data_IF_983251943025
#
_entry.id   IF_983251943025
#
_cell.length_a   1.000
_cell.length_b   1.000
_cell.length_c   1.000
_cell.angle_alpha   90.00
_cell.angle_beta   90.00
_cell.angle_gamma   90.00
#
_symmetry.space_group_name_H-M   'P 1'
#
loop_
_entity.id
_entity.type
_entity.pdbx_description
1 polymer ?
#
# COMPACT_ATOMS: atom_id res chain seq x y z
N UNK A 1 1.71 -1.96 -0.89
CA UNK A 1 0.89 -1.23 -1.82
C UNK A 1 -0.87 -2.12 -1.84
N UNK A 2 -1.02 -3.22 -1.66
CA UNK A 2 -2.54 -3.50 -1.96
C UNK A 2 -3.57 -2.86 -0.89
N UNK A 3 -2.73 -2.27 0.40
CA UNK A 3 -3.44 -1.57 1.17
C UNK A 3 -3.41 0.06 0.99
N UNK A 4 -2.56 0.34 0.01
CA UNK A 4 -3.25 2.09 -0.89
C UNK A 4 -4.25 2.10 -1.54
N UNK A 5 -5.29 2.64 -1.41
CA UNK A 5 -6.49 2.96 -2.32
C UNK A 5 -5.53 3.77 -3.42
N UNK A 6 -4.98 4.09 -3.52
CA UNK A 6 -4.20 5.23 -4.65
C UNK A 6 -3.65 4.18 -6.18
N UNK A 7 -3.04 2.77 -5.30
CA UNK A 7 -3.06 1.74 -6.20
C UNK A 7 -3.64 1.28 -7.31
N UNK A 8 -3.70 1.14 -8.23
CA UNK A 8 -4.86 0.27 -9.01
C UNK A 8 -4.36 -0.50 -9.34
N UNK A 9 -3.22 -0.86 -10.30
CA UNK A 9 -2.65 -2.53 -10.29
C UNK A 9 -1.04 -2.36 -9.76
N UNK A 10 -0.52 -3.45 -9.60
CA UNK A 10 0.71 -3.48 -9.41
C UNK A 10 1.17 -5.17 -10.55
N UNK A 11 2.40 -5.50 -11.50
CA UNK A 11 2.49 -6.21 -12.14
C UNK A 11 4.32 -6.58 -11.82
N UNK A 12 4.29 -7.31 -11.25
CA UNK A 12 6.20 -8.06 -11.17
C UNK A 12 6.18 -8.37 -12.59
N UNK A 13 7.93 -8.30 -11.95
CA UNK A 13 8.55 -8.14 -13.48
C UNK A 13 8.34 -7.82 -14.49
N UNK A 14 7.63 -6.56 -15.01
CA UNK A 14 7.34 -5.90 -16.04
C UNK A 14 7.13 -5.37 -17.34
N UNK A 15 8.89 -5.92 -17.38
CA UNK A 15 9.76 -5.07 -18.27
C UNK A 15 10.95 -5.59 -18.36
N UNK A 16 11.10 -5.84 -19.54
CA UNK A 16 12.83 -6.37 -19.54
C UNK A 16 13.54 -5.18 -20.45
N UNK A 17 14.91 -4.87 -19.65
CA UNK A 17 15.36 -3.91 -19.88
C UNK A 17 16.88 -4.06 -20.48
N UNK A 18 17.33 -4.15 -21.98
CA UNK A 18 18.77 -4.30 -21.99
C UNK A 18 19.57 -3.64 -22.01
N UNK A 19 20.50 -4.26 -21.45
CA UNK A 19 21.64 -3.05 -21.11
C UNK A 19 23.50 -3.52 -21.70
N UNK A 20 24.38 -2.79 -21.15
CA UNK A 20 25.64 -3.30 -21.34
C UNK A 20 26.37 -3.38 -20.20
N UNK A 21 26.56 -4.45 -19.25
CA UNK A 21 27.75 -4.70 -18.55
C UNK A 21 29.19 -3.73 -18.50
N UNK A 22 29.67 -3.58 -17.31
CA UNK A 22 31.09 -2.67 -17.31
C UNK A 22 32.10 -3.50 -18.16
N UNK A 23 31.48 -4.59 -18.46
CA UNK A 23 32.76 -5.53 -19.10
C UNK A 23 32.47 -5.19 -20.87
N UNK A 24 31.36 -4.74 -21.18
CA UNK A 24 30.82 -4.19 -22.72
C UNK A 24 30.08 -5.79 -23.22
N UNK A 25 29.52 -6.44 -22.36
CA UNK A 25 28.56 -7.58 -22.69
C UNK A 25 27.03 -7.28 -22.86
N UNK A 26 26.35 -7.31 -23.76
CA UNK A 26 24.95 -7.32 -23.48
C UNK A 26 24.35 -8.32 -22.39
N UNK A 27 23.29 -7.42 -21.73
CA UNK A 27 22.66 -7.87 -20.63
C UNK A 27 20.99 -7.56 -21.02
N UNK A 28 20.20 -8.45 -20.01
CA UNK A 28 18.90 -8.37 -20.07
C UNK A 28 18.77 -8.18 -18.20
N UNK A 29 17.99 -6.69 -18.09
CA UNK A 29 17.64 -6.77 -16.59
C UNK A 29 16.19 -6.44 -16.18
N UNK A 30 15.78 -7.32 -15.48
CA UNK A 30 14.16 -6.64 -15.21
C UNK A 30 13.94 -6.26 -13.79
N UNK A 31 13.60 -5.29 -13.92
CA UNK A 31 12.74 -4.47 -12.73
C UNK A 31 11.88 -5.25 -11.78
N UNK A 32 11.52 -5.41 -10.60
CA UNK A 32 11.12 -6.20 -9.51
C UNK A 32 9.63 -5.88 -9.99
N UNK A 33 9.03 -4.41 -10.25
CA UNK A 33 7.54 -4.10 -9.86
C UNK A 33 7.33 -2.76 -10.75
N UNK A 34 6.16 -2.95 -11.44
CA UNK A 34 5.45 -1.75 -11.87
C UNK A 34 4.21 -1.64 -11.29
N UNK A 35 3.66 -0.29 -10.75
CA UNK A 35 2.61 -0.10 -10.18
C UNK A 35 1.77 0.90 -10.93
N UNK A 36 0.63 0.90 -11.25
CA UNK A 36 -0.24 1.82 -11.30
C UNK A 36 -1.07 2.66 -10.31
N UNK A 37 -1.04 3.83 -10.64
CA UNK A 37 -2.10 4.59 -9.35
C UNK A 37 -3.44 4.73 -10.30
N UNK A 38 -4.95 4.96 -9.47
CA UNK A 38 -5.72 5.28 -9.79
C UNK A 38 -5.73 6.61 -10.16
N UNK A 39 -5.75 7.44 -11.60
CA UNK A 39 -6.03 8.77 -12.03
C UNK A 39 -7.12 9.66 -11.03
N UNK A 40 -6.63 9.98 -9.70
CA UNK A 40 -7.49 10.55 -8.96
C UNK A 40 -7.47 12.21 -9.22
N UNK A 41 -8.26 12.72 -9.92
CA UNK A 41 -7.73 14.39 -9.92
C UNK A 41 -7.24 15.19 -8.70
N UNK A 42 -6.37 15.08 -8.18
CA UNK A 42 -5.94 15.78 -7.24
C UNK A 42 -5.55 17.44 -7.62
N UNK A 43 -6.43 18.08 -7.28
CA UNK A 43 -6.29 19.61 -7.40
C UNK A 43 -4.91 19.95 -7.51
N UNK A 44 -4.17 19.72 -6.66
CA UNK A 44 -2.51 19.99 -6.15
C UNK A 44 -1.64 18.78 -6.43
N UNK A 45 -1.75 17.86 -6.43
CA UNK A 45 -0.59 16.92 -6.76
C UNK A 45 -0.69 16.15 -8.35
N UNK A 46 -1.32 16.56 -9.00
CA UNK A 46 -1.08 16.64 -10.74
C UNK A 46 -1.34 14.54 -10.46
N UNK A 47 -1.52 13.85 -11.68
CA UNK A 47 -1.71 13.31 -12.08
C UNK A 47 -0.37 12.42 -11.39
N UNK A 48 -0.71 11.25 -10.86
CA UNK A 48 0.59 10.32 -10.27
C UNK A 48 0.70 9.44 -11.71
N UNK A 49 2.26 9.32 -11.44
CA UNK A 49 2.53 8.48 -12.92
C UNK A 49 2.93 7.02 -12.58
N UNK A 50 3.06 6.33 -13.24
CA UNK A 50 3.19 4.71 -12.99
C UNK A 50 4.60 4.59 -12.42
N UNK A 51 5.36 3.86 -11.43
CA UNK A 51 6.25 3.92 -10.73
C UNK A 51 6.78 2.51 -10.91
N UNK A 52 8.10 2.59 -12.08
CA UNK A 52 8.77 1.43 -11.74
C UNK A 52 9.56 1.27 -10.83
N UNK A 53 9.57 -0.03 -9.93
CA UNK A 53 10.09 -0.22 -8.88
C UNK A 53 11.48 -1.36 -8.72
N UNK A 54 12.11 -0.92 -8.29
CA UNK A 54 13.76 -1.79 -7.92
C UNK A 54 14.00 -2.41 -6.41
N UNK A 55 13.77 -4.01 -5.83
CA UNK A 55 14.04 -3.49 -4.86
C UNK A 55 15.19 -3.91 -4.09
N UNK A 56 16.00 -3.32 -3.35
CA UNK A 56 17.53 -3.88 -3.19
C UNK A 56 17.75 -3.52 -1.77
N UNK A 57 18.44 -4.62 -0.83
CA UNK A 57 18.81 -4.42 0.16
C UNK A 57 19.79 -3.16 0.37
N UNK A 58 20.08 -1.89 1.08
CA UNK A 58 20.57 -1.16 0.94
C UNK A 58 22.08 -1.54 1.15
N UNK A 59 22.45 -2.05 1.84
CA UNK A 59 23.76 -3.30 2.24
C UNK A 59 24.34 -3.14 0.97
N UNK A 60 23.47 -4.29 0.18
CA UNK A 60 23.67 -4.80 -1.41
C UNK A 60 23.81 -3.95 -2.38
N UNK A 61 23.10 -2.47 -2.72
CA UNK A 61 23.18 -1.62 -3.92
C UNK A 61 23.98 -0.58 -3.12
N UNK A 62 24.43 -0.19 -2.35
CA UNK A 62 25.47 0.44 -2.19
C UNK A 62 26.66 -0.08 -2.41
N UNK A 63 27.09 -1.65 -2.03
CA UNK A 63 28.61 -2.20 -2.32
C UNK A 63 28.20 -2.22 -3.98
N UNK A 64 27.26 -2.80 -4.51
CA UNK A 64 27.25 -3.20 -6.00
C UNK A 64 26.98 -1.92 -6.92
N UNK A 65 26.56 -0.86 -6.44
CA UNK A 65 26.54 0.40 -7.05
C UNK A 65 27.03 0.68 -8.27
N UNK A 66 28.60 0.56 -8.63
CA UNK A 66 29.18 0.81 -9.70
C UNK A 66 28.93 -0.05 -10.59
N UNK A 67 28.53 -1.63 -10.20
CA UNK A 67 28.44 -2.38 -11.30
C UNK A 67 26.67 -2.28 -11.76
N UNK A 68 26.19 -2.18 -10.73
CA UNK A 68 24.46 -1.98 -10.97
C UNK A 68 23.95 -0.79 -11.81
N UNK A 69 24.99 0.34 -11.68
CA UNK A 69 24.69 2.10 -12.19
C UNK A 69 24.12 1.81 -13.87
N UNK A 70 24.76 0.54 -14.47
CA UNK A 70 24.57 1.11 -15.66
C UNK A 70 23.22 0.16 -16.13
N UNK A 71 22.68 -0.64 -15.29
CA UNK A 71 21.29 -1.35 -15.32
C UNK A 71 20.06 -0.67 -15.31
N UNK A 72 20.25 0.16 -13.96
CA UNK A 72 19.32 1.59 -13.45
C UNK A 72 19.40 2.76 -14.49
N UNK A 73 20.45 2.89 -14.84
CA UNK A 73 20.59 4.51 -15.99
C UNK A 73 19.45 3.33 -17.02
N UNK A 74 19.80 2.89 -17.47
CA UNK A 74 19.06 2.24 -18.50
C UNK A 74 17.30 2.06 -18.03
N UNK A 75 16.86 1.51 -17.01
CA UNK A 75 15.64 1.32 -16.37
C UNK A 75 14.90 3.16 -16.57
N UNK A 76 16.06 4.28 -16.10
CA UNK A 76 15.62 4.87 -15.63
C UNK A 76 14.94 5.58 -17.14
N UNK A 77 15.87 5.54 -17.97
CA UNK A 77 15.75 6.04 -19.87
C UNK A 77 14.50 5.69 -19.96
N UNK A 78 14.33 4.14 -19.95
CA UNK A 78 12.78 3.59 -20.26
C UNK A 78 11.44 3.96 -19.51
N UNK A 79 11.87 4.31 -18.14
CA UNK A 79 10.84 4.88 -17.55
C UNK A 79 10.34 6.28 -18.04
N UNK A 80 11.54 7.16 -18.19
CA UNK A 80 10.98 8.43 -18.94
C UNK A 80 10.30 8.48 -20.05
N UNK A 81 10.92 7.02 -21.11
CA UNK A 81 10.42 7.08 -22.33
C UNK A 81 8.72 6.98 -22.42
N UNK A 82 8.46 6.31 -20.87
CA UNK A 82 7.14 5.90 -20.95
C UNK A 82 6.23 6.38 -20.12
N UNK A 83 6.61 7.82 -19.61
CA UNK A 83 6.35 8.61 -19.11
C UNK A 83 6.14 8.26 -17.81
N UNK A 84 7.06 7.26 -17.41
CA UNK A 84 7.27 6.47 -15.77
C UNK A 84 8.05 7.21 -14.76
N UNK A 85 7.73 6.90 -13.19
CA UNK A 85 9.31 7.06 -12.70
C UNK A 85 9.47 6.25 -12.42
N UNK A 86 11.17 6.31 -12.22
CA UNK A 86 11.64 4.88 -11.61
C UNK A 86 12.21 5.35 -10.22
N UNK A 87 12.24 4.09 -9.25
CA UNK A 87 12.95 4.45 -8.12
C UNK A 87 13.67 3.14 -7.41
N UNK A 88 14.60 3.00 -7.11
CA UNK A 88 14.82 1.44 -5.95
C UNK A 88 14.15 1.96 -4.26
N UNK A 89 13.79 1.03 -3.91
CA UNK A 89 13.64 0.73 -2.46
C UNK A 89 14.13 -0.02 -2.09
N UNK A 90 14.63 0.55 -0.44
CA UNK A 90 15.67 -0.79 0.39
C UNK A 90 14.37 -0.89 1.83
N UNK A 91 15.19 -1.41 2.79
CA UNK A 91 14.51 -1.90 3.70
C UNK A 91 14.01 -0.53 4.77
N UNK A 92 14.61 0.85 4.49
CA UNK A 92 14.19 1.93 5.01
C UNK A 92 13.08 2.66 3.98
N UNK A 93 12.88 2.20 3.31
CA UNK A 93 11.07 2.45 3.09
C UNK A 93 10.16 1.40 3.10
N UNK A 94 10.48 0.17 2.96
CA UNK A 94 9.66 -1.04 3.37
C UNK A 94 9.19 -0.87 4.53
N UNK A 95 10.06 -0.81 5.46
CA UNK A 95 9.79 -1.50 6.83
C UNK A 95 9.62 -0.32 7.87
N UNK A 96 9.10 -0.08 8.52
CA UNK A 96 8.15 0.68 9.34
C UNK A 96 6.68 0.22 9.95
N UNK A 97 5.94 1.40 10.75
CA UNK A 97 4.82 1.09 11.25
C UNK A 97 3.87 0.68 9.82
N UNK A 98 4.07 1.18 8.83
CA UNK A 98 2.56 1.21 7.92
C UNK A 98 2.78 -0.80 7.46
N UNK A 99 3.58 -1.32 7.30
CA UNK A 99 4.13 -2.67 7.07
C UNK A 99 3.92 -3.48 8.22
N UNK A 100 4.25 -3.42 9.30
CA UNK A 100 4.25 -3.75 10.26
C UNK A 100 1.99 -3.97 10.93
N UNK A 101 1.44 -3.04 10.89
CA UNK A 101 0.35 -2.70 10.86
C UNK A 101 -0.24 -3.85 9.64
N UNK A 102 0.19 -3.78 8.38
CA UNK A 102 -0.18 -4.35 7.41
C UNK A 102 -0.11 -5.76 7.95
N UNK A 103 0.72 -6.22 8.13
CA UNK A 103 1.36 -7.56 8.67
C UNK A 103 0.18 -8.28 9.93
N UNK A 104 0.10 -7.42 10.82
CA UNK A 104 -1.09 -7.22 11.85
C UNK A 104 -2.29 -7.90 11.28
N UNK A 105 -2.76 -6.71 10.21
CA UNK A 105 -4.13 -6.86 9.86
C UNK A 105 -4.64 -8.04 8.94
N UNK A 106 -3.46 -8.64 8.04
CA UNK A 106 -3.38 -9.93 7.48
C UNK A 106 -4.27 -11.44 8.45
N UNK A 107 -3.84 -11.19 9.75
CA UNK A 107 -4.56 -12.36 10.60
C UNK A 107 -6.06 -11.75 10.46
N UNK A 108 -6.61 -10.89 10.52
CA UNK A 108 -8.23 -10.80 10.37
C UNK A 108 -8.69 -10.68 9.22
N UNK A 109 -8.34 -10.59 7.60
CA UNK A 109 -8.83 -10.87 6.14
C UNK A 109 -9.82 -12.35 6.50
N UNK A 110 -9.90 -13.33 6.87
CA UNK A 110 -10.03 -14.38 6.63
C UNK A 110 -11.52 -14.86 7.64
N UNK A 111 -11.54 -13.97 8.80
CA UNK A 111 -12.54 -14.00 9.56
C UNK A 111 -13.39 -13.89 9.16
N UNK A 112 -14.81 -13.88 9.93
CA UNK A 112 -16.20 -14.02 9.42
C UNK A 112 -16.61 -13.53 10.77
N UNK A 113 -17.40 -12.59 9.99
CA UNK A 113 -18.84 -11.85 10.81
C UNK A 113 -20.00 -12.28 10.84
N UNK A 114 -20.90 -11.49 11.57
CA UNK A 114 -22.17 -11.27 11.28
C UNK A 114 -22.78 -10.59 10.54
N UNK A 115 -23.14 -9.99 9.24
CA UNK A 115 -23.55 -8.86 8.36
C UNK A 115 -24.18 -7.55 9.02
N UNK A 116 -25.13 -8.13 9.76
CA UNK A 116 -25.59 -7.03 10.70
C UNK A 116 -24.61 -6.02 12.01
N UNK A 117 -23.85 -6.76 12.14
CA UNK A 117 -22.72 -6.27 13.14
C UNK A 117 -22.11 -5.35 12.07
N UNK A 118 -21.51 -5.75 10.70
CA UNK A 118 -21.00 -5.03 9.88
C UNK A 118 -21.56 -3.69 9.68
N UNK A 119 -22.90 -3.82 8.98
CA UNK A 119 -23.67 -2.73 8.20
C UNK A 119 -23.80 -1.97 9.56
N UNK A 120 -23.88 -2.30 10.49
CA UNK A 120 -24.13 -1.60 12.03
C UNK A 120 -23.12 -0.48 12.24
N UNK A 121 -22.02 -0.76 12.01
CA UNK A 121 -20.20 -0.04 11.73
C UNK A 121 -20.45 0.73 10.40
N UNK A 122 -20.60 0.70 9.71
CA UNK A 122 -20.63 1.20 8.31
C UNK A 122 -21.66 2.16 8.38
N UNK A 123 -22.70 2.22 8.72
CA UNK A 123 -24.02 2.66 8.71
C UNK A 123 -23.54 4.06 9.80
N UNK A 124 -23.03 3.43 10.92
CA UNK A 124 -22.41 4.72 12.04
C UNK A 124 -21.34 5.64 11.33
N UNK A 125 -20.63 4.71 10.77
CA UNK A 125 -19.07 5.72 9.80
C UNK A 125 -19.53 6.38 8.47
N UNK A 126 -20.63 6.17 7.84
CA UNK A 126 -21.67 7.04 6.45
C UNK A 126 -22.17 8.34 7.28
N UNK A 127 -22.96 8.10 8.95
CA UNK A 127 -23.32 9.40 9.55
C UNK A 127 -22.65 9.89 9.84
N UNK A 128 -20.81 9.87 10.20
CA UNK A 128 -19.77 10.88 10.97
C UNK A 128 -19.26 11.04 10.09
N UNK A 129 -19.01 10.42 8.72
CA UNK A 129 -17.49 10.73 8.25
C UNK A 129 -16.76 10.03 8.88
N UNK A 130 -16.01 10.09 9.72
CA UNK A 130 -14.78 9.76 10.26
C UNK A 130 -15.14 9.65 12.21
N UNK A 131 -14.96 8.16 12.52
CA UNK A 131 -14.63 8.01 13.61
C UNK A 131 -13.76 6.97 14.43
N UNK A 132 -13.38 7.53 15.81
CA UNK A 132 -12.56 6.85 16.55
C UNK A 132 -12.67 5.29 17.08
N UNK A 133 -11.87 4.49 16.73
CA UNK A 133 -12.10 2.49 17.28
C UNK A 133 -13.14 2.77 18.52
N UNK A 134 -12.75 3.71 19.56
CA UNK A 134 -12.95 3.45 20.96
C UNK A 134 -14.56 3.82 20.67
N UNK A 135 -14.77 5.15 20.18
CA UNK A 135 -16.41 5.51 20.00
C UNK A 135 -17.09 3.99 19.29
N UNK A 136 -16.65 3.43 18.03
CA UNK A 136 -17.19 2.55 17.46
C UNK A 136 -17.57 1.14 18.89
N UNK A 137 -16.36 0.90 19.27
CA UNK A 137 -16.13 -0.11 20.41
C UNK A 137 -17.82 0.16 21.48
N UNK A 138 -17.38 1.63 21.90
CA UNK A 138 -18.24 2.03 22.98
C UNK A 138 -19.86 1.85 22.49
N UNK A 139 -20.29 2.36 21.08
CA UNK A 139 -21.54 2.18 20.82
C UNK A 139 -22.15 0.80 20.25
N UNK A 140 -21.18 0.13 20.15
CA UNK A 140 -21.89 -1.35 19.32
C UNK A 140 -21.48 -2.41 19.74
N UNK A 141 -20.33 -2.68 20.86
CA UNK A 141 -19.53 -3.50 20.95
C UNK A 141 -19.22 -3.60 22.73
N UNK A 142 -20.55 -3.72 23.63
CA UNK A 142 -19.99 -3.39 24.92
C UNK A 142 -20.10 -4.65 25.56
N UNK A 143 -19.17 -4.75 27.41
CA UNK A 143 -18.47 -5.65 27.62
C UNK A 143 -18.27 -6.74 26.99
N UNK A 144 -18.92 -7.99 27.22
CA UNK A 144 -17.97 -9.00 26.91
C UNK A 144 -17.56 -9.24 25.38
N UNK A 145 -18.20 -8.37 24.17
CA UNK A 145 -18.30 -8.39 22.84
C UNK A 145 -17.49 -7.15 22.63
N UNK A 146 -16.28 -7.10 23.81
CA UNK A 146 -15.65 -5.63 23.33
C UNK A 146 -14.37 -6.56 21.97
N UNK A 147 -14.00 -7.90 22.98
CA UNK A 147 -12.86 -8.26 21.95
C UNK A 147 -13.40 -8.66 20.53
N UNK A 148 -14.33 -9.30 20.64
CA UNK A 148 -15.38 -9.53 18.91
C UNK A 148 -15.11 -8.14 17.90
N UNK A 149 -15.94 -7.37 18.95
CA UNK A 149 -15.62 -5.92 18.15
C UNK A 149 -14.51 -5.45 17.56
N UNK A 150 -13.11 -5.81 18.72
CA UNK A 150 -11.53 -4.81 17.84
C UNK A 150 -11.43 -5.61 16.90
N UNK A 151 -12.08 -6.68 16.68
CA UNK A 151 -11.21 -8.18 15.91
C UNK A 151 -11.88 -7.56 14.41
N UNK A 152 -13.61 -7.62 14.84
CA UNK A 152 -14.53 -6.61 13.30
C UNK A 152 -13.85 -5.54 12.82
N UNK A 153 -13.77 -4.52 13.65
CA UNK A 153 -13.22 -3.14 13.02
C UNK A 153 -11.61 -3.85 12.66
N UNK A 154 -10.72 -4.49 12.90
CA UNK A 154 -9.67 -4.94 12.04
C UNK A 154 -10.13 -5.59 10.91
N UNK A 155 -10.90 -6.48 10.71
CA UNK A 155 -11.27 -7.03 9.44
C UNK A 155 -11.96 -6.19 8.46
N UNK A 156 -12.35 -5.56 9.14
CA UNK A 156 -13.29 -4.12 8.00
C UNK A 156 -12.07 -3.71 7.57
N UNK A 157 -10.88 -3.23 7.88
CA UNK A 157 -9.57 -2.36 7.55
C UNK A 157 -9.46 -3.79 6.51
N UNK A 158 -8.76 -4.52 7.12
CA UNK A 158 -7.82 -5.73 6.22
C UNK A 158 -8.84 -6.27 4.98
N UNK A 159 -10.05 -5.99 4.71
CA UNK A 159 -10.94 -6.30 3.35
C UNK A 159 -11.06 -5.09 3.30
N UNK A 160 -10.96 -3.52 3.07
CA UNK A 160 -10.59 -2.63 2.85
C UNK A 160 -11.74 -2.00 2.90
N UNK A 161 -13.42 -2.47 3.94
CA UNK A 161 -14.36 -1.77 3.54
C UNK A 161 -14.74 -0.82 4.68
N UNK A 162 -13.21 -0.42 5.53
CA UNK A 162 -13.35 0.73 6.00
C UNK A 162 -11.44 1.15 5.74
N UNK A 163 -11.19 2.30 5.74
CA UNK A 163 -9.84 2.87 5.87
C UNK A 163 -9.29 3.55 6.96
N UNK A 164 -8.82 3.98 7.12
CA UNK A 164 -7.71 4.34 8.18
C UNK A 164 -6.10 4.98 7.53
N UNK A 165 -5.56 5.76 8.52
CA UNK A 165 -4.20 6.28 8.45
C UNK A 165 -2.88 5.08 8.43
N UNK A 166 -2.49 4.39 7.52
CA UNK A 166 -1.51 2.95 8.24
C UNK A 166 -0.71 3.34 8.62
N UNK A 167 -0.25 4.93 8.67
CA UNK A 167 1.06 5.55 9.16
C UNK A 167 1.02 5.59 10.48
N UNK A 168 -0.23 5.66 11.28
CA UNK A 168 -0.28 6.09 12.27
C UNK A 168 -0.73 4.38 13.28
N UNK A 169 -0.42 4.61 14.80
CA UNK A 169 -0.63 2.98 15.42
C UNK A 169 -2.05 2.78 15.10
N UNK A 170 -2.02 0.90 15.11
CA UNK A 170 -3.12 0.26 15.58
C UNK A 170 -4.00 0.11 16.71
N UNK A 171 -4.42 1.94 17.41
CA UNK A 171 -4.93 1.70 18.65
C UNK A 171 -6.42 1.92 18.65
N UNK A 172 -6.57 2.15 20.06
CA UNK A 172 -8.15 3.08 20.44
C UNK A 172 -8.68 4.15 19.56
N UNK A 173 -7.54 5.06 19.58
CA UNK A 173 -7.64 6.27 19.11
C UNK A 173 -7.34 6.67 17.39
N UNK A 174 -7.40 5.69 16.77
CA UNK A 174 -6.98 5.38 15.38
C UNK A 174 -8.49 5.69 14.73
N UNK A 175 -8.38 6.56 13.84
CA UNK A 175 -9.69 7.15 13.11
C UNK A 175 -9.97 6.63 12.22
N UNK A 176 -11.03 6.22 11.99
CA UNK A 176 -11.69 4.88 10.65
C UNK A 176 -13.03 5.93 9.59
N UNK A 177 -12.76 5.74 8.55
CA UNK A 177 -14.07 5.92 7.76
C UNK A 177 -14.69 5.13 6.67
N UNK A 178 -15.00 5.37 6.11
CA UNK A 178 -15.04 4.38 5.27
C UNK A 178 -15.05 5.18 3.65
N UNK A 179 -14.19 4.12 2.62
CA UNK A 179 -13.38 4.81 1.47
C UNK A 179 -14.84 5.42 0.18
N UNK A 180 -14.44 6.48 0.09
CA UNK A 180 -15.59 7.10 -0.73
C UNK A 180 -15.50 6.09 -1.86
N UNK A 181 -16.89 5.13 -2.58
CA UNK A 181 -16.47 4.23 -3.56
C UNK A 181 -16.86 5.24 -4.85
N UNK A 182 -16.50 6.28 -5.43
CA UNK A 182 -16.67 7.13 -6.03
C UNK A 182 -15.51 7.03 -7.20
N UNK A 183 -15.05 5.79 -7.84
CA UNK A 183 -14.38 5.52 -8.43
C UNK A 183 -14.21 4.09 -9.44
N UNK A 184 -15.44 3.53 -9.99
CA UNK A 184 -15.30 2.81 -10.40
C UNK A 184 -15.15 2.46 -11.94
#
# INVERSE_FOLDING_TARGET
MRFSHQVESVISQPVEVPFTDSLGRPQIYTPDYLVFYHQLHLPYFGVLRPLLVEVKPREQWVENWRDWSGKWKEARRLARSQGWQFRIYDESRIRGLPLENIVFLERFERMIFEQGDIDAVLKTLREMEVAPVHYLLARHFNGIFRDRGVSLLWHLIATRQVDCDITEPLNHDLELWVPDNETV
#
